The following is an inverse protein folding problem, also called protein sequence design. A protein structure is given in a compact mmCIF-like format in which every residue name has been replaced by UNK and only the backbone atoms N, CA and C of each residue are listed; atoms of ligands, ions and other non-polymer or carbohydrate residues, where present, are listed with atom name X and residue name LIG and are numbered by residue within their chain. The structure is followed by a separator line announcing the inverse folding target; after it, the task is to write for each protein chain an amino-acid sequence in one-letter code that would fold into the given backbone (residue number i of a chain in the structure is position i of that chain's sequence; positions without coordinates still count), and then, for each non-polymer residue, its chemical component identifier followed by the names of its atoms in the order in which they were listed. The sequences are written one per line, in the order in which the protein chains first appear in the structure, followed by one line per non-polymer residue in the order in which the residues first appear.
data_IF_103116619437
#
_entry.id   IF_103116619437
#
_cell.length_a   1.000
_cell.length_b   1.000
_cell.length_c   1.000
_cell.angle_alpha   90.00
_cell.angle_beta   90.00
_cell.angle_gamma   90.00
#
_symmetry.space_group_name_H-M   'P 1'
#
loop_
_entity.id
_entity.type
_entity.pdbx_description
1 polymer ?
#
# COMPACT_ATOMS: atom_id res chain seq x y z
N UNK A 1 -4.56 0.87 -1.47
CA UNK A 1 -5.42 0.07 -2.24
C UNK A 1 -6.12 -1.44 -1.13
N UNK A 2 -5.16 -1.75 -0.06
CA UNK A 2 -5.78 -2.65 0.98
C UNK A 2 -6.94 -1.51 1.72
N UNK A 3 -7.51 -0.61 2.12
CA UNK A 3 -7.91 -0.14 2.67
C UNK A 3 -9.12 0.40 1.41
N UNK A 4 -9.03 0.37 0.23
CA UNK A 4 -10.59 0.79 -0.51
C UNK A 4 -10.85 -0.78 -1.07
N UNK A 5 -10.09 -2.14 -0.87
CA UNK A 5 -10.69 -3.24 -1.21
C UNK A 5 -11.42 -3.93 0.34
N UNK A 6 -10.92 -3.67 1.71
CA UNK A 6 -12.17 -2.94 3.09
C UNK A 6 -13.09 -2.30 2.77
N UNK A 7 -13.48 -1.20 2.21
CA UNK A 7 -14.52 -0.68 1.79
C UNK A 7 -15.73 -0.80 0.50
N UNK A 8 -14.62 -1.72 -0.05
CA UNK A 8 -15.50 -2.41 -1.05
C UNK A 8 -16.33 -3.79 -0.03
N UNK A 9 -16.07 -4.14 1.07
CA UNK A 9 -16.62 -5.08 1.76
C UNK A 9 -17.36 -5.07 2.88
N UNK A 10 -16.57 -3.32 3.59
CA UNK A 10 -17.77 -3.39 4.73
C UNK A 10 -19.22 -2.58 4.19
N UNK A 11 -20.06 -3.23 4.87
CA UNK A 11 -21.67 -3.00 4.68
C UNK A 11 -21.49 -1.96 5.59
N UNK A 12 -21.46 -1.65 7.04
CA UNK A 12 -21.82 -1.03 7.99
C UNK A 12 -21.09 0.45 7.89
N UNK A 13 -22.00 1.64 7.63
CA UNK A 13 -21.61 2.67 6.95
C UNK A 13 -21.14 3.53 8.14
N UNK A 14 -20.92 3.08 9.46
CA UNK A 14 -19.98 4.29 10.42
C UNK A 14 -18.71 3.45 9.71
N UNK A 15 -18.26 1.82 9.99
CA UNK A 15 -17.09 1.32 9.09
C UNK A 15 -16.88 2.17 7.96
N UNK A 16 -17.79 2.62 6.74
CA UNK A 16 -16.88 3.07 5.82
C UNK A 16 -16.68 4.38 5.83
N UNK A 17 -17.20 5.11 6.48
CA UNK A 17 -16.46 6.81 6.91
C UNK A 17 -15.21 6.36 7.19
N UNK A 18 -15.47 5.62 8.39
CA UNK A 18 -14.22 5.23 9.29
C UNK A 18 -12.61 5.03 7.88
N UNK A 19 -13.34 4.48 7.46
CA UNK A 19 -12.33 3.84 5.76
C UNK A 19 -12.08 5.11 5.04
N UNK A 20 -13.00 5.68 4.41
CA UNK A 20 -13.12 7.00 3.74
C UNK A 20 -11.83 8.21 4.84
N UNK A 21 -12.17 8.31 5.57
CA UNK A 21 -11.06 9.17 6.59
C UNK A 21 -9.61 7.96 5.92
N UNK A 22 -9.24 7.52 6.44
CA UNK A 22 -7.97 6.68 6.57
C UNK A 22 -7.57 6.42 5.50
N UNK A 23 -8.35 6.26 4.14
CA UNK A 23 -7.95 6.21 2.85
C UNK A 23 -7.34 7.60 2.51
N UNK A 24 -8.08 8.86 2.89
CA UNK A 24 -7.71 10.01 2.75
C UNK A 24 -6.66 10.31 3.55
N UNK A 25 -6.20 10.30 4.77
CA UNK A 25 -4.98 10.23 5.22
C UNK A 25 -3.73 9.38 4.54
N UNK A 26 -3.67 8.04 4.76
CA UNK A 26 -2.85 7.09 3.89
C UNK A 26 -2.44 7.78 2.88
N UNK A 27 -3.38 8.24 1.70
CA UNK A 27 -3.01 8.83 0.32
C UNK A 27 -1.84 10.27 0.68
N UNK A 28 -2.34 11.07 1.72
CA UNK A 28 -1.93 12.05 1.96
C UNK A 28 -0.12 11.69 2.55
N UNK A 29 0.02 10.68 3.38
CA UNK A 29 1.19 10.37 3.50
C UNK A 29 2.09 9.72 2.66
N UNK A 30 1.49 9.03 1.67
CA UNK A 30 1.89 8.17 0.54
C UNK A 30 2.77 9.48 -0.39
N UNK A 31 1.65 10.25 -0.85
CA UNK A 31 2.65 11.87 -1.49
C UNK A 31 3.66 12.11 -0.78
N UNK A 32 3.58 12.15 0.61
CA UNK A 32 4.72 12.65 1.63
C UNK A 32 6.03 12.17 1.84
N UNK A 33 5.21 10.28 1.53
CA UNK A 33 6.70 10.16 1.48
C UNK A 33 7.54 9.46 -0.58
N UNK A 34 6.30 9.94 -1.31
CA UNK A 34 7.78 10.03 -2.46
C UNK A 34 8.20 11.38 -2.47
N UNK A 35 7.83 12.13 -2.31
CA UNK A 35 8.32 13.90 -1.90
C UNK A 35 9.81 13.27 -1.41
N UNK A 36 10.09 12.65 -0.29
CA UNK A 36 11.00 12.65 0.70
C UNK A 36 11.71 11.46 -0.13
N UNK A 37 11.52 10.60 -0.79
CA UNK A 37 12.38 9.90 -1.54
C UNK A 37 12.92 10.62 -2.86
N UNK A 38 11.90 11.54 -3.36
CA UNK A 38 12.35 12.17 -4.36
C UNK A 38 13.65 13.49 -4.15
N UNK A 39 13.61 14.04 -2.94
CA UNK A 39 14.23 14.70 -2.05
C UNK A 39 15.84 13.89 -1.94
N UNK A 40 15.41 12.91 -1.49
CA UNK A 40 17.01 12.57 -0.81
C UNK A 40 17.47 11.28 -1.93
N UNK A 41 16.77 11.86 -2.82
CA UNK A 41 17.54 11.25 -4.61
C UNK A 41 18.00 12.36 -4.79
N UNK A 42 17.73 13.51 -4.96
CA UNK A 42 18.51 14.59 -5.56
C UNK A 42 19.46 14.99 -4.59
N UNK A 43 19.39 14.72 -3.54
CA UNK A 43 20.75 14.82 -2.63
C UNK A 43 21.98 14.12 -2.29
N UNK A 44 21.60 12.44 -2.79
CA UNK A 44 22.58 11.77 -2.59
C UNK A 44 22.88 11.11 -3.87
N UNK A 45 22.19 11.09 -4.67
CA UNK A 45 22.42 10.81 -6.22
C UNK A 45 22.45 9.27 -6.26
N UNK A 46 23.28 8.40 -6.97
CA UNK A 46 23.24 7.33 -7.47
C UNK A 46 23.40 6.07 -6.09
N UNK A 47 24.34 6.42 -5.23
CA UNK A 47 24.10 5.58 -3.69
C UNK A 47 22.71 5.53 -3.55
N UNK A 48 21.98 6.66 -3.36
CA UNK A 48 20.00 6.38 -2.73
C UNK A 48 19.67 5.87 -3.82
N UNK A 49 19.70 6.45 -4.82
CA UNK A 49 18.76 5.49 -6.04
C UNK A 49 19.12 3.64 -6.00
N UNK A 50 20.21 3.32 -6.08
CA UNK A 50 20.74 1.94 -5.67
C UNK A 50 19.67 1.37 -4.52
N UNK A 51 19.74 2.34 -3.26
CA UNK A 51 18.97 1.44 -1.81
C UNK A 51 17.96 1.69 -2.19
N UNK A 52 17.36 3.23 -2.62
CA UNK A 52 15.49 3.05 -3.07
C UNK A 52 15.05 1.93 -3.87
N UNK A 53 15.83 1.59 -4.63
CA UNK A 53 15.49 0.47 -5.91
C UNK A 53 15.63 -1.21 -5.48
N UNK A 54 16.44 -1.04 -4.24
CA UNK A 54 16.88 -2.42 -3.41
C UNK A 54 15.74 -2.58 -2.68
N UNK A 55 15.08 -1.62 -1.81
CA UNK A 55 14.33 -1.25 -0.41
C UNK A 55 13.03 -1.96 -1.53
N UNK A 56 12.77 -0.97 -2.85
CA UNK A 56 11.58 -1.53 -3.66
C UNK A 56 11.33 -2.97 -3.98
N UNK A 57 12.53 -3.50 -4.34
CA UNK A 57 12.27 -4.86 -5.08
C UNK A 57 11.91 -5.74 -3.84
N UNK A 58 12.51 -5.70 -2.54
CA UNK A 58 12.45 -6.31 -1.20
C UNK A 58 11.26 -6.57 -0.59
N UNK A 59 10.96 -4.87 -1.03
CA UNK A 59 8.92 -4.73 -0.13
C UNK A 59 8.02 -5.62 -1.42
N UNK A 60 8.16 -6.04 -2.72
CA UNK A 60 7.70 -6.12 -3.69
C UNK A 60 7.35 -7.48 -3.10
N UNK A 61 8.86 -8.02 -2.77
CA UNK A 61 8.68 -9.79 -2.89
C UNK A 61 7.83 -9.86 -1.44
N UNK A 62 8.10 -9.47 -0.37
CA UNK A 62 7.36 -9.51 1.14
C UNK A 62 6.14 -9.91 0.68
N UNK A 63 5.42 -11.28 0.86
CA UNK A 63 4.39 -11.91 1.28
C UNK A 63 3.59 -11.10 2.73
N UNK A 64 2.56 -10.96 2.62
CA UNK A 64 1.45 -10.49 4.04
C UNK A 64 1.54 -11.97 4.54
N UNK A 65 1.81 -12.12 6.27
CA UNK A 65 1.60 -13.69 6.76
C UNK A 65 -0.12 -13.94 7.30
N UNK A 66 -1.05 -15.05 6.68
CA UNK A 66 -1.92 -15.42 6.66
C UNK A 66 -2.93 -14.89 8.30
N UNK A 67 -4.03 -14.81 7.53
CA UNK A 67 -5.02 -14.47 8.81
C UNK A 67 -5.95 -15.33 9.07
N UNK A 68 -6.69 -15.86 9.46
CA UNK A 68 -7.91 -16.30 10.04
C UNK A 68 -9.17 -15.56 9.39
N UNK A 69 -10.34 -16.61 8.00
CA UNK A 69 -11.18 -16.17 7.55
C UNK A 69 -12.53 -16.08 8.46
N UNK A 70 -13.17 -15.22 8.64
CA UNK A 70 -14.27 -15.10 9.45
C UNK A 70 -14.88 -14.24 9.17
N UNK A 71 -16.59 -14.51 8.32
CA UNK A 71 -17.40 -13.85 7.19
C UNK A 71 -18.14 -12.70 7.89
N UNK A 72 -18.00 -12.64 9.31
CA UNK A 72 -18.62 -11.92 9.90
C UNK A 72 -17.80 -10.65 10.19
N UNK A 73 -16.32 -11.05 10.21
CA UNK A 73 -15.46 -10.04 10.35
C UNK A 73 -15.10 -9.02 8.60
N UNK A 74 -15.00 -9.61 8.18
CA UNK A 74 -15.33 -9.12 6.03
C UNK A 74 -16.46 -8.03 6.27
N UNK A 75 -17.53 -8.19 6.64
CA UNK A 75 -18.50 -6.99 6.59
C UNK A 75 -18.73 -6.11 7.22
N UNK A 76 -17.30 -6.53 8.11
CA UNK A 76 -16.91 -4.98 9.19
C UNK A 76 -15.61 -4.52 8.38
N UNK A 77 -15.30 -4.92 7.07
CA UNK A 77 -14.16 -4.37 6.75
C UNK A 77 -12.89 -5.10 6.59
N UNK A 78 -12.65 -6.00 7.22
CA UNK A 78 -11.96 -6.85 6.83
C UNK A 78 -11.28 -7.98 6.44
N UNK A 79 -10.95 -7.87 5.31
CA UNK A 79 -10.51 -8.53 4.28
C UNK A 79 -10.15 -9.95 4.21
N UNK A 80 -10.32 -10.58 3.36
CA UNK A 80 -9.84 -12.02 3.71
C UNK A 80 -7.76 -11.83 3.23
N UNK A 81 -7.47 -13.20 3.75
CA UNK A 81 -6.03 -13.25 3.14
C UNK A 81 -5.70 -13.43 1.39
N UNK A 82 -6.53 -13.64 0.79
CA UNK A 82 -6.57 -14.00 -0.75
C UNK A 82 -6.88 -12.32 -0.99
N UNK A 83 -7.84 -11.43 -0.64
CA UNK A 83 -7.65 -10.41 -0.92
C UNK A 83 -6.70 -9.14 -0.46
N UNK A 84 -6.54 -9.27 0.50
CA UNK A 84 -4.92 -8.49 0.96
C UNK A 84 -3.88 -8.49 -0.03
N UNK A 85 -3.37 -10.11 0.01
CA UNK A 85 -2.53 -10.54 -0.76
C UNK A 85 -2.45 -9.52 -2.05
N UNK A 86 -4.01 -9.82 -2.62
CA UNK A 86 -4.06 -9.12 -4.02
C UNK A 86 -4.29 -7.51 -4.00
N UNK A 87 -4.33 -7.44 -2.93
CA UNK A 87 -4.55 -5.68 -3.28
C UNK A 87 -3.33 -5.62 -3.02
N UNK A 88 -2.41 -5.77 -2.21
CA UNK A 88 -0.99 -5.29 -1.87
C UNK A 88 -0.06 -6.02 -3.43
N UNK A 89 -0.43 -6.98 -3.90
CA UNK A 89 0.46 -7.66 -5.27
C UNK A 89 0.02 -6.28 -6.35
N UNK A 90 -1.24 -6.15 -5.95
CA UNK A 90 -1.43 -4.63 -7.50
C UNK A 90 -0.63 -3.39 -7.47
N UNK A 91 -0.64 -3.06 -5.91
CA UNK A 91 0.11 -1.42 -5.88
C UNK A 91 1.70 -1.88 -5.80
N UNK A 92 1.81 -3.49 -5.60
CA UNK A 92 3.66 -3.33 -5.80
C UNK A 92 3.87 -3.63 -7.20
N UNK A 93 2.86 -3.84 -8.13
CA UNK A 93 3.40 -4.20 -9.75
C UNK A 93 3.01 -2.65 -10.04
N UNK A 94 1.72 -2.46 -10.13
CA UNK A 94 1.25 -1.25 -10.40
C UNK A 94 1.00 0.42 -10.15
N UNK A 95 2.58 0.18 -8.92
CA UNK A 95 2.41 1.48 -8.34
C UNK A 95 3.99 1.78 -8.16
N UNK A 96 4.08 0.52 -6.81
CA UNK A 96 5.93 1.27 -6.05
C UNK A 96 6.70 0.56 -7.32
N UNK A 97 6.46 -0.51 -8.31
CA UNK A 97 7.90 -1.34 -9.03
C UNK A 97 7.97 0.49 -9.85
N UNK A 98 6.69 1.29 -11.11
CA UNK A 98 7.29 1.90 -12.13
C UNK A 98 7.27 2.74 -11.44
N UNK A 99 6.82 3.97 -10.55
CA UNK A 99 7.45 4.85 -9.66
C UNK A 99 8.65 4.65 -9.44
N UNK A 100 9.11 3.44 -9.00
CA UNK A 100 10.51 3.50 -8.67
C UNK A 100 11.29 3.44 -9.67
N UNK A 101 11.05 2.89 -11.21
CA UNK A 101 11.79 2.76 -12.20
C UNK A 101 11.96 3.88 -12.93
N UNK A 102 11.16 5.28 -12.51
CA UNK A 102 11.00 6.60 -13.48
C UNK A 102 11.66 7.41 -12.48
N UNK A 103 11.67 7.24 -11.22
CA UNK A 103 12.36 8.01 -10.13
C UNK A 103 13.94 7.96 -9.84
N UNK A 104 14.38 6.67 -10.11
CA UNK A 104 15.72 6.50 -9.84
C UNK A 104 16.46 5.92 -11.41
#
# INVERSE_FOLDING_TARGET
ALAAAQLRGATDPVVRDVITGILRDESEHAQLAWDLVAWAQAQGGERVKRAVRREARQTVAKAPPPRATNPTLMAHGIPSDAVVREALARVATGVIAPSTDELC
#
